data_IF_599291284504
#
_entry.id   IF_599291284504
#
_cell.length_a   1.000
_cell.length_b   1.000
_cell.length_c   1.000
_cell.angle_alpha   90.00
_cell.angle_beta   90.00
_cell.angle_gamma   90.00
#
_symmetry.space_group_name_H-M   'P 1'
#
loop_
_entity.id
_entity.type
_entity.pdbx_description
1 polymer ?
#
# COMPACT_ATOMS: atom_id res chain seq x y z
N UNK A 1 32.96 -5.09 6.14
CA UNK A 1 31.91 -3.56 4.74
C UNK A 1 30.70 -4.18 4.86
N UNK A 2 29.91 -3.72 5.31
CA UNK A 2 27.84 -3.26 5.03
C UNK A 2 27.86 -3.86 3.14
N UNK A 3 26.89 -4.77 3.13
CA UNK A 3 27.00 -5.03 1.72
C UNK A 3 25.68 -4.52 0.87
N UNK A 4 25.67 -4.20 -0.32
CA UNK A 4 25.34 -3.60 -0.99
C UNK A 4 23.97 -3.88 -1.01
N UNK A 5 22.83 -2.63 -0.76
CA UNK A 5 21.70 -3.47 -0.70
C UNK A 5 20.57 -3.16 -2.17
N UNK A 6 20.13 -4.80 -2.13
CA UNK A 6 19.64 -4.74 -3.94
C UNK A 6 18.24 -3.79 -3.89
N UNK A 7 17.93 -2.90 -4.87
CA UNK A 7 16.29 -2.20 -5.38
C UNK A 7 15.78 -2.97 -5.27
N UNK A 8 15.16 -3.77 -4.64
CA UNK A 8 13.99 -5.31 -4.75
C UNK A 8 13.11 -5.34 -2.95
N UNK A 9 12.02 -5.60 -2.96
CA UNK A 9 11.53 -5.96 -2.00
C UNK A 9 10.84 -6.85 -2.55
N UNK A 10 11.12 -8.02 -1.88
CA UNK A 10 10.46 -9.92 -1.98
C UNK A 10 9.80 -10.27 -1.25
N UNK A 11 8.44 -10.90 -1.79
CA UNK A 11 7.93 -12.01 -0.91
C UNK A 11 8.76 -13.08 -0.55
N UNK A 12 8.07 -13.90 -0.14
CA UNK A 12 8.46 -15.50 1.05
C UNK A 12 6.99 -16.19 0.81
N UNK A 13 7.62 -17.89 0.58
CA UNK A 13 6.74 -18.55 0.35
C UNK A 13 5.84 -19.23 1.73
N UNK A 14 6.45 -19.17 2.57
CA UNK A 14 5.53 -19.65 3.99
C UNK A 14 5.68 -18.88 5.38
N UNK A 15 5.47 -19.68 6.19
CA UNK A 15 5.29 -18.90 7.76
C UNK A 15 6.74 -18.89 8.28
N UNK A 16 7.77 -19.76 7.92
CA UNK A 16 9.08 -19.65 7.82
C UNK A 16 9.88 -19.35 6.62
N UNK A 17 11.15 -19.09 6.74
CA UNK A 17 12.34 -19.46 5.37
C UNK A 17 12.55 -20.41 6.10
N UNK A 18 12.78 -20.99 4.44
CA UNK A 18 13.43 -22.22 4.09
C UNK A 18 14.93 -21.85 4.04
N UNK A 19 16.06 -22.94 4.47
CA UNK A 19 17.44 -22.77 4.24
C UNK A 19 17.94 -22.05 2.80
N UNK A 20 17.36 -22.40 2.13
CA UNK A 20 17.32 -22.11 0.75
C UNK A 20 17.14 -20.21 0.68
N UNK A 21 15.64 -19.67 1.01
CA UNK A 21 15.56 -18.38 1.01
C UNK A 21 16.29 -17.56 1.94
N UNK A 22 17.09 -18.26 3.51
CA UNK A 22 17.85 -17.54 4.07
C UNK A 22 19.04 -17.06 3.25
N UNK A 23 19.65 -17.85 2.56
CA UNK A 23 21.02 -17.85 1.93
C UNK A 23 20.54 -16.63 0.42
N UNK A 24 19.42 -16.88 0.28
CA UNK A 24 19.29 -15.70 -1.10
C UNK A 24 19.28 -14.69 -0.59
N UNK A 25 18.60 -14.66 0.27
CA UNK A 25 18.26 -13.20 1.09
C UNK A 25 19.12 -12.02 1.85
N UNK A 26 20.14 -13.50 2.24
CA UNK A 26 21.38 -12.79 3.20
C UNK A 26 22.22 -12.58 1.89
N UNK A 27 22.32 -13.61 0.56
CA UNK A 27 23.46 -12.32 -0.35
C UNK A 27 22.79 -11.21 -1.35
N UNK A 28 21.55 -11.81 -1.47
CA UNK A 28 20.84 -10.40 -2.25
C UNK A 28 20.81 -9.32 -1.57
N UNK A 29 20.62 -9.25 -0.32
CA UNK A 29 20.41 -7.80 1.02
C UNK A 29 19.23 -6.96 0.26
N UNK A 30 18.08 -7.45 -0.16
CA UNK A 30 17.12 -6.61 -0.67
C UNK A 30 16.45 -5.51 0.34
N UNK A 31 15.89 -4.41 -0.11
CA UNK A 31 15.80 -3.35 0.91
C UNK A 31 14.46 -3.91 1.85
N UNK A 32 14.15 -4.70 1.44
CA UNK A 32 12.74 -4.98 2.17
C UNK A 32 12.37 -6.28 1.84
N UNK A 33 11.40 -6.46 2.63
CA UNK A 33 10.22 -7.96 2.51
C UNK A 33 8.52 -7.55 2.69
N UNK A 34 7.85 -8.19 2.08
CA UNK A 34 6.38 -8.19 1.74
C UNK A 34 6.23 -9.46 2.66
N UNK A 35 5.13 -9.17 3.61
CA UNK A 35 4.16 -9.84 3.71
C UNK A 35 2.61 -10.06 3.15
N UNK A 36 2.20 -11.52 3.33
CA UNK A 36 0.57 -11.67 3.32
C UNK A 36 0.43 -12.76 3.73
N UNK A 37 -0.84 -12.97 3.36
CA UNK A 37 -2.08 -13.82 4.17
C UNK A 37 -1.24 -15.12 4.67
N UNK A 38 -0.21 -16.18 3.43
CA UNK A 38 0.49 -17.22 3.63
C UNK A 38 1.67 -17.61 4.85
N UNK A 39 1.71 -15.96 4.89
CA UNK A 39 3.07 -15.79 5.87
C UNK A 39 2.59 -15.71 7.61
N UNK A 40 1.40 -15.43 7.54
CA UNK A 40 0.54 -15.19 8.88
C UNK A 40 -0.38 -15.99 9.70
N UNK A 41 0.14 -16.83 10.86
CA UNK A 41 -0.61 -17.82 11.67
C UNK A 41 -1.04 -16.66 12.59
N UNK A 42 -0.05 -16.81 13.59
CA UNK A 42 0.18 -16.43 15.15
C UNK A 42 0.59 -14.96 15.35
N UNK A 43 0.47 -14.06 16.43
CA UNK A 43 1.25 -13.00 16.67
C UNK A 43 2.81 -13.75 16.86
N UNK A 44 3.28 -14.67 17.27
CA UNK A 44 4.56 -15.46 18.41
C UNK A 44 5.00 -15.63 16.86
N UNK A 45 4.04 -16.60 16.28
CA UNK A 45 5.07 -16.67 14.47
C UNK A 45 5.57 -15.51 13.52
N UNK A 46 4.58 -14.81 13.24
CA UNK A 46 4.73 -13.44 12.59
C UNK A 46 6.37 -12.28 13.42
N UNK A 47 6.38 -12.32 14.74
CA UNK A 47 7.02 -11.37 15.32
C UNK A 47 8.78 -12.22 14.97
N UNK A 48 8.34 -13.76 14.89
CA UNK A 48 9.66 -14.37 14.85
C UNK A 48 10.39 -14.66 13.35
N UNK A 49 9.31 -15.14 12.46
CA UNK A 49 9.41 -14.23 10.93
C UNK A 49 10.31 -12.67 10.53
N UNK A 50 9.39 -12.26 11.14
CA UNK A 50 10.17 -10.96 10.85
C UNK A 50 11.38 -10.18 11.28
N UNK A 51 11.89 -10.97 12.61
CA UNK A 51 12.86 -10.91 13.21
C UNK A 51 13.86 -11.87 12.53
N UNK A 52 13.61 -12.67 12.27
CA UNK A 52 14.42 -13.57 10.95
C UNK A 52 14.74 -12.53 9.58
N UNK A 53 13.64 -12.26 9.28
CA UNK A 53 13.90 -11.10 8.13
C UNK A 53 15.30 -10.36 8.02
N UNK A 54 14.62 -9.43 9.49
CA UNK A 54 15.71 -8.47 9.44
C UNK A 54 17.10 -8.98 10.34
N UNK A 55 17.66 -9.97 10.92
CA UNK A 55 18.29 -10.88 11.36
C UNK A 55 19.43 -10.81 10.04
N UNK A 56 18.72 -11.15 8.27
CA UNK A 56 19.67 -11.40 7.33
C UNK A 56 20.31 -10.81 6.72
N UNK A 57 19.96 -9.15 6.64
CA UNK A 57 20.21 -8.13 6.13
C UNK A 57 20.70 -6.99 7.41
N UNK A 58 22.07 -6.37 6.41
CA UNK A 58 22.88 -5.59 7.13
C UNK A 58 22.41 -4.08 7.19
N UNK A 59 20.89 -3.61 7.31
CA UNK A 59 20.40 -2.44 7.13
C UNK A 59 18.98 -2.59 7.45
N UNK A 60 18.82 -1.40 7.96
CA UNK A 60 16.80 -1.58 8.40
C UNK A 60 16.16 -2.50 7.91
N UNK A 61 15.53 -3.20 7.27
CA UNK A 61 14.73 -3.50 6.32
C UNK A 61 13.28 -3.00 6.58
N UNK A 62 12.89 -2.34 5.06
CA UNK A 62 11.73 -2.18 5.09
C UNK A 62 10.93 -3.72 4.98
N UNK A 63 9.95 -3.63 6.38
CA UNK A 63 8.70 -4.90 6.39
C UNK A 63 7.55 -4.74 6.13
N UNK A 64 6.96 -5.05 4.91
CA UNK A 64 5.70 -4.03 3.97
C UNK A 64 4.71 -5.12 4.57
N UNK A 65 3.47 -4.76 4.42
CA UNK A 65 1.82 -5.62 4.50
C UNK A 65 1.27 -5.20 3.85
N UNK A 66 0.02 -5.52 3.01
CA UNK A 66 -1.46 -4.55 2.78
C UNK A 66 -2.38 -4.97 3.76
N UNK A 67 -2.53 -4.09 4.94
CA UNK A 67 -3.27 -4.02 6.16
C UNK A 67 -4.34 -2.83 5.68
N UNK A 68 -5.10 -2.52 4.96
CA UNK A 68 -5.94 -1.58 4.51
C UNK A 68 -7.14 -1.45 5.43
N UNK A 69 -7.44 -2.49 5.72
CA UNK A 69 -9.10 -3.00 6.17
C UNK A 69 -10.10 -3.29 5.52
N UNK A 70 -11.25 -3.80 5.67
CA UNK A 70 -12.22 -4.16 4.55
C UNK A 70 -11.71 -5.44 4.40
N UNK A 71 -12.00 -5.91 2.68
CA UNK A 71 -11.39 -6.87 2.56
C UNK A 71 -10.22 -7.06 1.78
N UNK A 72 -9.04 -5.96 2.11
CA UNK A 72 -7.78 -5.95 1.84
C UNK A 72 -7.19 -6.04 3.33
N UNK A 73 -7.06 -6.96 4.03
CA UNK A 73 -6.02 -7.44 5.34
C UNK A 73 -5.72 -8.72 5.39
N UNK A 74 -4.61 -8.68 5.91
CA UNK A 74 -3.67 -9.90 6.02
C UNK A 74 -3.44 -10.56 7.43
N UNK A 75 -3.50 -9.22 8.47
CA UNK A 75 -4.12 -9.55 10.04
C UNK A 75 -5.48 -9.61 10.02
N UNK A 76 -6.41 -10.76 10.92
CA UNK A 76 -7.49 -11.26 10.91
C UNK A 76 -8.08 -11.62 12.25
N UNK A 77 -9.04 -11.54 12.73
CA UNK A 77 -9.55 -12.27 13.62
C UNK A 77 -9.38 -13.30 13.98
N UNK A 78 -8.70 -14.32 14.93
CA UNK A 78 -9.05 -14.00 16.46
C UNK A 78 -8.08 -13.23 16.74
N UNK A 79 -6.93 -13.09 16.17
CA UNK A 79 -5.78 -12.86 17.06
C UNK A 79 -5.47 -10.86 16.66
N UNK A 80 -6.32 -10.60 15.91
CA UNK A 80 -5.86 -9.03 15.36
C UNK A 80 -7.43 -8.42 15.24
N UNK A 81 -7.84 -7.17 15.28
CA UNK A 81 -9.48 -6.90 15.61
C UNK A 81 -9.70 -6.53 13.64
N UNK A 82 -10.58 -6.55 13.25
CA UNK A 82 -11.21 -6.44 12.18
C UNK A 82 -11.49 -4.98 11.54
N UNK A 83 -10.60 -4.15 10.96
CA UNK A 83 -10.57 -3.10 10.54
C UNK A 83 -11.72 -2.43 9.80
N UNK A 84 -12.40 -1.62 9.35
CA UNK A 84 -13.58 -1.70 8.09
C UNK A 84 -12.94 -1.29 7.31
N UNK A 85 -13.79 -1.45 5.91
CA UNK A 85 -12.92 -0.79 4.91
C UNK A 85 -13.04 0.82 4.79
N UNK A 86 -12.37 1.53 3.92
CA UNK A 86 -11.71 3.18 4.08
C UNK A 86 -13.06 3.57 3.75
N UNK A 87 -14.25 3.31 3.02
CA UNK A 87 -15.71 3.94 2.24
C UNK A 87 -16.15 4.21 4.10
N UNK A 88 -16.49 3.05 4.73
CA UNK A 88 -17.14 2.75 6.21
C UNK A 88 -16.83 3.71 6.79
N UNK A 89 -15.58 5.00 6.96
CA UNK A 89 -15.27 5.74 7.62
C UNK A 89 -16.67 7.00 7.29
N UNK A 90 -16.95 7.80 6.30
CA UNK A 90 -17.61 8.57 5.52
C UNK A 90 -18.98 7.98 5.71
N UNK A 91 -19.57 6.94 6.44
CA UNK A 91 -21.19 6.03 6.41
C UNK A 91 -21.19 6.72 7.84
N UNK A 92 -20.10 6.66 8.60
CA UNK A 92 -20.70 6.82 10.51
C UNK A 92 -20.75 7.92 11.13
N UNK A 93 -20.11 9.05 10.46
CA UNK A 93 -20.62 10.64 10.34
C UNK A 93 -20.51 11.36 9.24
N UNK A 94 -20.94 12.29 9.49
CA UNK A 94 -21.37 13.67 8.55
C UNK A 94 -20.81 14.87 8.87
N UNK A 95 -19.82 14.93 9.98
CA UNK A 95 -18.81 15.56 10.25
C UNK A 95 -17.55 15.83 9.59
N UNK A 96 -17.05 16.49 8.63
CA UNK A 96 -15.57 16.58 7.89
C UNK A 96 -14.83 16.34 9.32
N UNK A 97 -14.61 17.02 10.49
CA UNK A 97 -13.75 16.53 11.57
C UNK A 97 -13.46 15.32 12.41
N UNK A 98 -14.92 15.49 12.56
CA UNK A 98 -15.11 13.49 13.39
C UNK A 98 -13.88 12.54 12.20
N UNK A 99 -14.93 12.46 11.11
CA UNK A 99 -14.36 11.80 10.54
C UNK A 99 -13.04 11.57 9.94
N UNK A 100 -12.26 12.86 9.94
CA UNK A 100 -10.88 13.02 9.79
C UNK A 100 -10.03 12.43 11.23
N UNK A 101 -10.41 12.47 12.19
CA UNK A 101 -10.08 12.33 13.55
C UNK A 101 -10.23 10.45 13.70
N UNK A 102 -11.31 10.19 12.80
CA UNK A 102 -11.84 8.39 13.14
C UNK A 102 -10.88 7.77 12.28
N UNK A 103 -10.55 8.50 11.14
CA UNK A 103 -9.79 7.96 10.11
C UNK A 103 -8.05 8.16 10.76
N UNK A 104 -7.73 9.30 11.15
CA UNK A 104 -6.05 9.40 11.86
C UNK A 104 -6.65 8.00 12.98
N UNK A 105 -7.38 7.72 13.93
CA UNK A 105 -7.67 7.05 15.09
C UNK A 105 -7.39 5.50 14.81
N UNK A 106 -8.21 5.06 13.47
CA UNK A 106 -7.74 3.23 12.78
C UNK A 106 -6.41 3.32 12.30
N UNK A 107 -5.52 4.27 11.41
CA UNK A 107 -4.42 3.90 11.15
C UNK A 107 -3.89 4.33 12.11
N UNK A 108 -3.44 4.90 13.04
CA UNK A 108 -2.63 4.91 14.53
C UNK A 108 -3.19 3.83 15.39
N UNK A 109 -3.98 3.15 15.28
CA UNK A 109 -4.39 1.43 16.11
C UNK A 109 -3.71 0.66 14.97
N UNK A 110 -3.97 0.51 13.91
CA UNK A 110 -3.66 -0.27 13.27
C UNK A 110 -2.00 -0.40 12.67
N UNK A 111 -1.60 0.61 12.99
CA UNK A 111 0.07 1.02 13.01
C UNK A 111 0.76 0.73 14.48
N UNK A 112 -0.07 0.51 15.43
CA UNK A 112 0.32 -0.41 16.88
C UNK A 112 0.35 -1.66 16.42
N UNK A 113 -0.95 -1.96 15.93
CA UNK A 113 -0.93 -3.49 16.13
C UNK A 113 -0.01 -3.87 15.01
N UNK A 114 0.74 -3.25 14.10
CA UNK A 114 1.87 -3.43 12.79
C UNK A 114 3.41 -3.24 13.65
N UNK A 115 3.39 -2.33 14.63
CA UNK A 115 4.36 -1.80 15.14
C UNK A 115 5.16 -3.51 16.19
N UNK A 116 3.65 -4.16 16.68
CA UNK A 116 4.15 -4.61 17.76
C UNK A 116 4.33 -6.32 16.86
N UNK A 117 4.66 -6.27 15.61
CA UNK A 117 5.10 -7.87 14.73
C UNK A 117 6.59 -7.60 14.25
N UNK A 118 6.86 -5.81 14.65
CA UNK A 118 7.83 -5.72 13.99
C UNK A 118 7.75 -4.97 12.28
N UNK A 119 6.63 -4.96 11.93
CA UNK A 119 6.19 -4.51 10.76
C UNK A 119 6.45 -3.03 10.85
N UNK A 120 7.24 -2.42 9.49
CA UNK A 120 7.24 -0.83 9.91
C UNK A 120 7.07 -0.24 8.47
N UNK A 121 6.46 -0.92 7.44
CA UNK A 121 5.52 0.02 6.24
C UNK A 121 4.19 -1.03 5.80
N UNK A 122 3.54 -0.03 5.98
CA UNK A 122 1.73 -0.45 5.21
C UNK A 122 1.85 0.03 3.82
N UNK A 123 1.31 -0.60 3.21
CA UNK A 123 0.76 -0.63 2.18
C UNK A 123 -0.75 0.40 1.50
N UNK A 124 -0.66 1.40 2.65
CA UNK A 124 -1.57 1.68 2.91
C UNK A 124 -1.39 3.21 2.93
N UNK A 125 -2.29 4.44 2.78
CA UNK A 125 -3.48 4.65 2.57
C UNK A 125 -3.77 4.22 0.40
N UNK A 126 -5.09 3.46 0.42
CA UNK A 126 -5.30 4.17 -1.38
C UNK A 126 -5.82 5.50 -1.56
N UNK A 127 -4.99 6.31 -2.38
CA UNK A 127 -5.31 7.74 -3.01
C UNK A 127 -6.25 7.48 -4.12
N UNK A 128 -7.03 6.36 -4.51
CA UNK A 128 -7.84 6.12 -5.96
C UNK A 128 -9.11 7.50 -5.68
N UNK A 129 -9.43 7.67 -6.44
CA UNK A 129 -10.51 8.33 -6.27
C UNK A 129 -11.58 7.62 -7.33
N UNK A 130 -12.61 6.56 -7.22
CA UNK A 130 -13.53 5.95 -7.75
C UNK A 130 -14.32 6.56 -9.19
N UNK A 131 -14.48 6.64 -9.96
CA UNK A 131 -15.42 7.23 -11.21
C UNK A 131 -16.86 6.15 -10.67
N UNK A 132 -18.56 6.61 -11.03
CA UNK A 132 -19.13 6.16 -11.29
C UNK A 132 -19.19 4.66 -12.09
N UNK A 133 -18.42 4.45 -13.22
CA UNK A 133 -18.42 3.54 -14.60
C UNK A 133 -16.92 3.02 -14.03
N UNK A 134 -16.38 3.32 -13.13
CA UNK A 134 -15.07 2.16 -12.82
C UNK A 134 -15.24 0.93 -12.61
N UNK A 135 -14.48 0.13 -12.49
CA UNK A 135 -14.33 -1.18 -11.32
C UNK A 135 -14.19 -1.34 -10.25
N UNK A 136 -14.83 -2.04 -9.61
CA UNK A 136 -14.93 -2.18 -8.39
C UNK A 136 -13.81 -2.32 -7.50
N UNK A 137 -12.48 -2.31 -8.17
CA UNK A 137 -11.09 -2.61 -7.87
C UNK A 137 -10.25 -1.46 -6.43
N UNK A 138 -11.07 -0.46 -6.77
CA UNK A 138 -11.16 0.17 -5.65
C UNK A 138 -12.12 -0.25 -4.70
N UNK A 139 -13.19 0.62 -5.56
CA UNK A 139 -14.61 0.57 -4.69
C UNK A 139 -14.94 0.91 -3.25
N UNK A 140 -14.89 0.13 -1.85
CA UNK A 140 -14.64 0.44 -0.79
C UNK A 140 -13.33 0.55 -0.08
N UNK A 141 -12.38 0.44 -0.87
CA UNK A 141 -11.05 1.27 -0.37
C UNK A 141 -10.73 2.32 -0.46
N UNK A 142 -11.77 3.07 -1.48
CA UNK A 142 -11.47 5.00 -0.82
C UNK A 142 -11.86 5.09 0.23
N UNK A 143 -11.19 5.60 0.35
CA UNK A 143 -11.73 7.07 1.57
C UNK A 143 -12.84 8.03 0.82
N UNK A 144 -13.34 8.03 -0.25
CA UNK A 144 -14.05 9.09 -0.60
C UNK A 144 -14.60 8.91 -2.20
N UNK A 145 -15.37 9.66 -2.45
CA UNK A 145 -16.03 9.87 -3.69
C UNK A 145 -15.64 11.16 -4.62
N UNK A 146 -14.99 12.39 -3.37
CA UNK A 146 -14.39 13.08 -4.75
C UNK A 146 -12.61 13.55 -4.33
N UNK A 147 -11.91 14.31 -4.71
CA UNK A 147 -10.54 14.21 -4.79
C UNK A 147 -10.08 15.08 -3.29
N UNK A 148 -10.88 16.22 -3.29
CA UNK A 148 -10.85 16.36 -1.78
C UNK A 148 -10.69 15.79 -0.33
N UNK A 149 -12.02 14.65 -0.56
CA UNK A 149 -12.09 14.16 0.50
C UNK A 149 -11.24 12.94 0.61
N UNK A 150 -11.03 12.57 -0.25
CA UNK A 150 -9.46 11.24 -1.04
C UNK A 150 -8.12 11.67 -0.61
N UNK A 151 -8.00 12.97 -0.80
CA UNK A 151 -6.67 13.67 -0.47
C UNK A 151 -7.03 14.37 0.92
N UNK A 152 -8.18 14.80 2.00
CA UNK A 152 -7.77 15.04 3.37
C UNK A 152 -7.84 13.92 4.38
N UNK A 153 -8.83 12.37 3.70
CA UNK A 153 -8.53 11.00 4.56
C UNK A 153 -7.34 10.52 4.33
N UNK A 154 -7.17 10.17 3.04
CA UNK A 154 -5.92 9.93 2.86
C UNK A 154 -4.67 10.37 3.61
N UNK A 155 -4.51 11.94 4.18
CA UNK A 155 -3.87 12.80 4.30
C UNK A 155 -3.73 11.92 6.16
N UNK A 156 -4.47 11.90 6.80
CA UNK A 156 -5.06 11.52 8.05
C UNK A 156 -4.40 10.38 8.28
N UNK A 157 -4.83 9.32 7.14
CA UNK A 157 -4.51 7.73 7.64
C UNK A 157 -2.88 7.85 7.69
N UNK A 158 -2.08 8.68 6.72
CA UNK A 158 -0.78 8.85 6.48
C UNK A 158 -0.23 9.22 7.78
N UNK A 159 -0.56 10.39 8.89
CA UNK A 159 -0.55 10.75 9.89
C UNK A 159 -0.45 9.77 10.97
N UNK A 160 -1.37 8.63 10.51
CA UNK A 160 -1.84 8.22 11.56
C UNK A 160 -1.05 6.86 11.78
N UNK A 161 -0.88 6.37 10.89
CA UNK A 161 0.58 5.67 10.25
C UNK A 161 2.21 5.73 10.68
N UNK A 162 2.06 7.17 10.57
CA UNK A 162 3.42 7.92 11.00
C UNK A 162 3.62 8.08 12.62
N UNK A 163 2.05 8.86 12.98
CA UNK A 163 2.52 8.74 14.40
C UNK A 163 2.66 7.45 15.40
N UNK A 164 2.26 5.93 14.46
CA UNK A 164 2.22 4.60 15.18
C UNK A 164 4.12 4.31 14.71
N UNK A 165 4.59 4.89 14.45
CA UNK A 165 5.70 4.30 13.49
C UNK A 165 5.95 3.43 12.63
N UNK A 166 4.59 3.31 11.95
CA UNK A 166 4.81 2.58 10.49
C UNK A 166 5.00 3.52 9.24
N UNK A 167 5.26 3.38 8.17
CA UNK A 167 5.60 4.31 7.04
C UNK A 167 4.06 3.87 6.03
N UNK A 168 3.33 4.80 6.09
CA UNK A 168 2.48 4.94 4.74
C UNK A 168 3.28 4.34 3.16
N UNK A 169 2.55 4.09 2.60
CA UNK A 169 2.58 4.03 0.72
C UNK A 169 1.55 4.28 0.40
N UNK A 170 1.81 5.59 -0.37
CA UNK A 170 0.30 6.57 -0.88
C UNK A 170 0.45 6.07 -2.21
N UNK A 171 -1.11 5.04 -2.83
CA UNK A 171 -1.79 4.18 -4.02
C UNK A 171 -2.42 4.20 -4.68
N UNK A 172 -2.85 4.27 -5.77
CA UNK A 172 -1.62 3.45 -6.82
C UNK A 172 -1.12 4.41 -7.74
N UNK A 173 -0.30 5.33 -7.60
CA UNK A 173 -0.01 6.53 -8.17
C UNK A 173 0.28 6.43 -9.95
N UNK A 174 0.11 7.33 -10.46
CA UNK A 174 -0.87 8.67 -10.34
C UNK A 174 -2.70 8.35 -10.02
N UNK A 175 -3.01 7.23 -9.98
CA UNK A 175 -4.20 6.93 -9.69
C UNK A 175 -5.16 5.85 -10.32
N UNK A 176 -5.62 5.06 -9.75
CA UNK A 176 -6.34 3.65 -10.53
C UNK A 176 -7.51 3.74 -10.12
N UNK A 177 -8.59 4.80 -10.07
CA UNK A 177 -9.55 5.32 -9.34
C UNK A 177 -10.82 5.57 -10.93
N UNK A 178 -10.33 5.35 -11.98
CA UNK A 178 -10.77 5.15 -13.71
C UNK A 178 -10.32 3.37 -14.48
N UNK A 179 -9.82 3.23 -13.53
CA UNK A 179 -9.42 1.67 -14.07
C UNK A 179 -10.78 0.91 -14.27
N UNK A 180 -11.40 0.36 -15.46
CA UNK A 180 -12.28 -0.12 -16.11
C UNK A 180 -11.88 -1.73 -15.61
N UNK A 181 -11.23 -2.16 -15.27
CA UNK A 181 -10.85 -3.50 -15.00
C UNK A 181 -9.58 -3.91 -13.79
N UNK A 182 -9.73 -5.01 -13.69
CA UNK A 182 -8.56 -5.42 -12.36
C UNK A 182 -7.31 -5.66 -12.94
N UNK A 183 -6.41 -5.12 -12.30
CA UNK A 183 -5.05 -5.13 -12.49
C UNK A 183 -4.38 -6.65 -12.36
N UNK A 184 -4.78 -6.91 -11.29
CA UNK A 184 -4.93 -8.87 -11.32
C UNK A 184 -5.03 -9.21 -12.56
N UNK A 185 -6.20 -9.22 -12.93
CA UNK A 185 -6.47 -9.76 -14.58
C UNK A 185 -5.94 -9.25 -16.17
N UNK A 186 -6.05 -7.71 -16.11
CA UNK A 186 -6.47 -7.46 -17.09
C UNK A 186 -5.70 -6.05 -17.14
N UNK A 187 -4.82 -5.45 -17.99
CA UNK A 187 -4.11 -4.38 -18.25
C UNK A 187 -5.28 -3.57 -18.39
N UNK A 188 -5.34 -2.27 -17.17
CA UNK A 188 -6.78 -1.10 -17.47
C UNK A 188 -6.30 -0.17 -17.76
N UNK A 189 -7.29 0.45 -18.76
CA UNK A 189 -6.90 1.49 -20.25
C UNK A 189 -7.88 2.79 -19.01
N UNK A 190 -7.21 4.09 -19.28
CA UNK A 190 -7.70 5.35 -19.08
C UNK A 190 -8.06 5.99 -19.97
N UNK A 191 -8.98 6.44 -20.61
CA UNK A 191 -9.32 7.65 -22.01
C UNK A 191 -9.31 9.12 -21.59
N UNK A 192 -9.16 9.11 -20.16
CA UNK A 192 -9.78 10.23 -19.77
C UNK A 192 -8.28 11.55 -19.91
N UNK A 193 -8.81 12.72 -20.07
CA UNK A 193 -8.03 13.60 -20.61
C UNK A 193 -6.67 14.18 -19.95
N UNK A 194 -5.72 14.58 -19.74
CA UNK A 194 -4.89 15.05 -19.23
C UNK A 194 -5.20 15.84 -18.21
N UNK A 195 -6.04 16.90 -18.34
CA UNK A 195 -7.00 17.52 -17.18
C UNK A 195 -7.58 17.18 -15.96
N UNK A 196 -8.45 16.70 -16.73
CA UNK A 196 -9.46 15.60 -15.84
C UNK A 196 -8.20 14.80 -14.75
N UNK A 197 -6.94 14.32 -15.45
CA UNK A 197 -6.32 13.37 -14.66
C UNK A 197 -5.76 14.18 -13.64
N UNK A 198 -5.40 15.12 -13.80
CA UNK A 198 -4.81 16.83 -12.92
C UNK A 198 -5.88 16.82 -11.94
N UNK A 199 -7.06 17.45 -12.34
CA UNK A 199 -7.84 17.73 -11.38
C UNK A 199 -8.59 16.77 -10.50
N UNK A 200 -8.15 15.38 -11.09
CA UNK A 200 -9.23 14.18 -10.06
C UNK A 200 -8.31 13.46 -9.61
N UNK A 201 -7.66 12.90 -10.58
CA UNK A 201 -6.63 11.19 -9.92
C UNK A 201 -5.35 11.77 -9.54
N UNK A 202 -5.01 12.96 -9.96
CA UNK A 202 -3.41 13.12 -9.82
C UNK A 202 -4.07 14.42 -8.12
N UNK A 203 -4.89 14.86 -8.23
CA UNK A 203 -4.94 15.58 -6.82
C UNK A 203 -4.74 14.89 -5.75
N UNK A 204 -4.92 14.01 -5.05
CA UNK A 204 -4.90 13.45 -3.83
C UNK A 204 -3.25 13.24 -3.42
N UNK A 205 -2.42 12.70 -4.45
CA UNK A 205 -1.04 12.44 -4.98
C UNK A 205 -0.70 13.84 -4.75
N UNK A 206 -0.99 15.11 -5.05
CA UNK A 206 -0.63 16.12 -5.10
C UNK A 206 -0.25 17.07 -3.36
N UNK A 207 -1.56 16.72 -2.90
CA UNK A 207 -1.42 16.87 -1.52
C UNK A 207 -0.83 16.27 -0.62
N UNK A 208 -0.52 14.97 -0.77
CA UNK A 208 0.27 14.01 -0.06
C UNK A 208 1.82 13.44 -0.71
N UNK A 209 2.35 14.74 -1.57
CA UNK A 209 3.22 14.57 -2.13
C UNK A 209 4.91 14.29 -1.48
N UNK A 210 4.37 14.75 0.01
CA UNK A 210 5.19 14.64 0.69
C UNK A 210 5.39 13.86 1.81
N UNK A 211 4.75 12.60 1.36
CA UNK A 211 5.08 11.06 1.80
C UNK A 211 6.40 10.30 1.71
N UNK A 212 6.92 9.76 2.42
CA UNK A 212 8.08 8.45 2.11
C UNK A 212 7.89 7.84 1.30
N UNK A 213 7.28 6.95 0.70
CA UNK A 213 6.83 6.03 -0.18
C UNK A 213 5.64 5.87 -0.93
N UNK A 214 5.47 6.05 -2.02
CA UNK A 214 4.51 5.72 -3.18
C UNK A 214 4.60 4.50 -4.09
N UNK A 215 3.35 3.82 -4.47
CA UNK A 215 3.66 2.59 -5.20
C UNK A 215 2.74 2.91 -6.31
N UNK A 216 3.64 2.51 -7.57
CA UNK A 216 2.92 3.20 -8.71
C UNK A 216 1.92 1.80 -9.77
N UNK A 217 0.66 2.46 -9.94
CA UNK A 217 -0.23 1.67 -11.05
C UNK A 217 -0.28 1.62 -12.20
N UNK A 218 -0.47 -0.41 -12.30
CA UNK A 218 -0.23 -1.02 -13.30
C UNK A 218 -1.11 -0.64 -14.67
N UNK A 219 -1.66 1.10 -14.68
CA UNK A 219 -2.80 1.46 -15.94
C UNK A 219 -2.21 2.40 -16.36
N UNK A 220 -2.71 1.72 -17.58
CA UNK A 220 -2.41 2.78 -18.95
C UNK A 220 -3.67 3.67 -19.35
N UNK A 221 -2.36 5.02 -19.09
CA UNK A 221 -3.35 6.27 -19.41
C UNK A 221 -3.22 7.00 -21.16
N UNK A 222 -4.02 6.88 -21.98
CA UNK A 222 -3.88 7.13 -22.97
C UNK A 222 -3.50 8.11 -23.57
N UNK A 223 -3.84 9.60 -22.49
CA UNK A 223 -3.39 10.36 -22.72
C UNK A 223 -2.14 10.86 -22.05
N UNK A 224 -1.23 10.06 -21.93
CA UNK A 224 0.19 10.12 -21.39
C UNK A 224 0.79 9.09 -22.33
N UNK A 225 1.05 8.08 -22.09
CA UNK A 225 1.58 6.89 -22.69
C UNK A 225 0.68 5.52 -23.51
N UNK A 226 0.27 5.46 -24.73
CA UNK A 226 -0.54 5.10 -25.05
C UNK A 226 -0.23 3.51 -25.18
N UNK A 227 1.14 3.16 -24.77
CA UNK A 227 1.93 2.05 -25.38
C UNK A 227 2.70 0.99 -23.57
N UNK A 228 2.22 2.37 -22.49
CA UNK A 228 2.98 1.34 -21.32
C UNK A 228 1.95 1.78 -20.36
N UNK A 229 2.04 1.31 -19.21
CA UNK A 229 1.73 1.51 -18.07
C UNK A 229 2.13 2.50 -16.85
N UNK A 230 1.59 3.24 -15.95
CA UNK A 230 2.05 3.79 -15.36
C UNK A 230 3.67 3.20 -15.15
N UNK A 231 3.59 2.26 -14.71
CA UNK A 231 4.83 1.41 -13.93
C UNK A 231 6.09 1.32 -14.81
N UNK A 232 5.98 1.22 -15.81
CA UNK A 232 7.10 1.10 -16.94
C UNK A 232 7.18 2.00 -18.09
N UNK A 233 5.89 3.41 -17.99
CA UNK A 233 6.09 4.62 -18.60
C UNK A 233 7.04 5.61 -18.12
N UNK A 234 8.28 5.89 -19.08
CA UNK A 234 8.81 6.94 -18.70
C UNK A 234 8.15 8.51 -18.18
N UNK A 235 7.16 8.29 -19.40
CA UNK A 235 6.29 9.62 -19.53
C UNK A 235 5.43 10.01 -18.05
N UNK A 236 4.66 8.79 -17.78
CA UNK A 236 3.59 8.94 -16.56
C UNK A 236 5.06 9.17 -15.22
N UNK A 237 6.13 8.15 -15.15
CA UNK A 237 6.91 8.86 -14.05
C UNK A 237 7.78 10.25 -13.68
N UNK A 238 7.59 10.70 -15.09
CA UNK A 238 8.34 12.34 -15.32
C UNK A 238 6.84 12.80 -14.61
N UNK A 239 5.70 12.88 -15.05
CA UNK A 239 4.54 13.07 -14.43
C UNK A 239 4.66 13.26 -12.86
N UNK A 240 4.90 12.20 -12.12
CA UNK A 240 4.97 11.97 -11.25
C UNK A 240 6.30 12.85 -10.29
N UNK A 241 7.15 12.75 -10.81
CA UNK A 241 8.24 14.14 -10.24
C UNK A 241 7.63 15.17 -10.22
N UNK A 242 7.40 15.89 -11.95
CA UNK A 242 7.50 16.77 -12.59
C UNK A 242 6.32 17.83 -12.49
N UNK A 243 5.20 16.84 -12.21
CA UNK A 243 3.99 17.65 -11.97
C UNK A 243 3.27 17.59 -10.75
N UNK A 244 3.35 16.00 -10.20
CA UNK A 244 2.72 15.81 -8.74
C UNK A 244 3.34 16.32 -7.88
N UNK A 245 4.93 16.23 -8.30
CA UNK A 245 5.62 16.85 -7.33
C UNK A 245 6.39 15.65 -6.15
N UNK A 246 5.62 14.23 -6.34
CA UNK A 246 6.59 13.25 -5.69
C UNK A 246 8.08 12.76 -5.66
N UNK A 247 8.58 13.17 -4.26
CA UNK A 247 10.28 13.46 -4.52
C UNK A 247 10.47 12.16 -3.94
N UNK A 248 9.67 11.57 -3.03
CA UNK A 248 9.89 10.14 -2.56
C UNK A 248 10.60 8.99 -2.38
N UNK A 249 10.77 7.77 -2.14
CA UNK A 249 10.86 6.82 -2.89
C UNK A 249 9.63 5.91 -3.60
N UNK A 250 9.92 5.46 -4.46
CA UNK A 250 9.05 4.97 -6.03
C UNK A 250 9.07 3.52 -6.04
N UNK A 251 7.71 2.71 -5.04
CA UNK A 251 7.93 1.41 -5.78
C UNK A 251 7.77 0.92 -6.98
N UNK A 252 7.40 -0.04 -7.42
CA UNK A 252 6.02 -0.60 -7.59
C UNK A 252 5.11 -1.66 -7.32
N UNK A 253 4.08 -1.67 -7.73
CA UNK A 253 3.13 -2.70 -7.45
C UNK A 253 3.60 -3.75 -7.93
N UNK A 254 3.20 -5.04 -7.71
CA UNK A 254 3.61 -6.53 -8.10
C UNK A 254 3.83 -6.53 -9.06
N UNK A 255 4.78 -7.35 -9.45
CA UNK A 255 5.59 -6.99 -10.87
C UNK A 255 4.65 -8.82 -11.11
N UNK A 256 4.43 -9.43 -10.86
CA UNK A 256 4.58 -11.39 -10.95
C UNK A 256 2.59 -10.77 -11.59
N UNK A 257 1.66 -9.76 -11.37
CA UNK A 257 0.49 -9.58 -11.76
C UNK A 257 0.61 -9.25 -13.25
N UNK A 258 -0.68 -9.79 -13.88
CA UNK A 258 -0.68 -10.06 -15.47
C UNK A 258 -0.80 -8.72 -16.07
N UNK A 259 -1.47 -7.62 -15.82
CA UNK A 259 -1.62 -6.11 -16.28
C UNK A 259 0.33 -5.81 -16.90
N UNK A 260 1.17 -6.46 -16.44
CA UNK A 260 2.29 -6.40 -17.30
C UNK A 260 3.13 -7.21 -18.28
N UNK A 261 3.46 -6.65 -19.69
CA UNK A 261 3.59 -8.16 -20.36
C UNK A 261 4.95 -8.35 -20.01
N UNK A 262 5.49 -9.42 -20.73
CA UNK A 262 6.77 -10.19 -21.23
C UNK A 262 7.20 -10.90 -19.48
N UNK A 263 8.40 -11.91 -19.68
CA UNK A 263 9.22 -12.25 -18.76
C UNK A 263 9.33 -11.32 -17.26
N UNK A 264 9.38 -11.87 -15.98
CA UNK A 264 9.46 -10.47 -15.04
C UNK A 264 11.08 -10.16 -15.08
N UNK A 265 12.43 -10.54 -15.42
CA UNK A 265 13.28 -9.79 -16.13
C UNK A 265 13.08 -8.44 -16.82
N UNK A 266 12.29 -8.75 -17.71
CA UNK A 266 11.90 -7.90 -18.64
C UNK A 266 11.10 -6.65 -18.05
N UNK A 267 10.02 -6.92 -16.97
CA UNK A 267 9.42 -5.94 -16.37
C UNK A 267 10.25 -5.36 -15.42
N UNK A 268 10.67 -5.89 -14.89
CA UNK A 268 12.17 -5.20 -13.30
C UNK A 268 12.86 -4.48 -14.50
N UNK A 269 13.40 -4.57 -15.57
CA UNK A 269 14.33 -3.35 -16.38
C UNK A 269 13.67 -2.47 -17.29
N UNK A 270 12.18 -2.57 -17.35
CA UNK A 270 11.28 -1.93 -17.99
C UNK A 270 11.38 -0.36 -16.53
N UNK A 271 10.81 -1.32 -16.01
CA UNK A 271 10.26 -0.02 -14.51
C UNK A 271 11.84 0.59 -13.76
N UNK A 272 12.65 -0.33 -13.87
CA UNK A 272 13.73 0.55 -13.27
C UNK A 272 14.18 1.43 -14.61
N UNK A 273 14.15 1.46 -15.82
CA UNK A 273 14.25 2.14 -16.70
C UNK A 273 13.46 3.82 -16.89
N UNK A 274 11.84 3.15 -16.56
CA UNK A 274 11.23 4.09 -16.68
C UNK A 274 11.53 5.37 -15.41
N UNK A 275 12.11 4.59 -14.37
CA UNK A 275 12.32 5.75 -13.12
C UNK A 275 11.78 5.76 -12.15
N UNK A 276 11.36 3.86 -11.65
CA UNK A 276 11.04 3.54 -10.27
C UNK A 276 12.52 3.32 -9.48
N UNK A 277 12.22 3.35 -8.06
CA UNK A 277 13.50 3.70 -7.36
C UNK A 277 13.72 2.14 -7.05
N UNK A 278 12.55 1.40 -7.03
CA UNK A 278 12.47 -0.02 -5.84
C UNK A 278 11.38 -0.74 -6.59
N UNK A 279 11.80 -2.41 -7.38
CA UNK A 279 11.14 -3.13 -7.63
C UNK A 279 10.51 -4.52 -6.46
N UNK A 280 9.23 -4.40 -6.73
CA UNK A 280 8.13 -5.37 -5.83
C UNK A 280 7.75 -6.44 -6.35
N UNK A 281 8.19 -7.58 -5.92
CA UNK A 281 7.34 -9.15 -6.00
C UNK A 281 7.31 -9.65 -4.91
N UNK A 282 5.71 -10.29 -5.10
CA UNK A 282 4.97 -11.04 -3.75
C UNK A 282 5.00 -11.78 -3.83
N UNK A 283 5.30 -12.83 -4.92
CA UNK A 283 4.51 -14.27 -4.79
C UNK A 283 5.81 -15.05 -4.01
N UNK A 284 7.10 -15.11 -3.53
CA UNK A 284 7.63 -15.65 -2.80
C UNK A 284 8.22 -17.13 -3.43
N UNK A 285 7.81 -17.76 -4.44
CA UNK A 285 8.87 -18.13 -5.38
C UNK A 285 9.98 -17.86 -6.04
N UNK A 286 11.15 -18.94 -5.21
CA UNK A 286 12.65 -19.29 -5.60
C UNK A 286 12.99 -18.54 -7.29
N UNK A 287 12.11 -19.53 -8.03
CA UNK A 287 12.77 -19.23 -9.50
C UNK A 287 12.37 -17.90 -9.77
N UNK A 288 11.07 -17.28 -9.96
CA UNK A 288 10.77 -15.89 -10.06
C UNK A 288 11.83 -14.72 -9.08
N UNK A 289 11.83 -15.00 -7.71
CA UNK A 289 12.79 -14.14 -7.15
C UNK A 289 14.26 -13.94 -7.66
N UNK A 290 15.01 -15.35 -8.26
CA UNK A 290 15.82 -15.15 -8.60
C UNK A 290 16.12 -14.53 -10.12
N UNK A 291 15.07 -14.40 -10.87
CA UNK A 291 14.70 -13.13 -12.06
C UNK A 291 14.39 -11.82 -11.42
N UNK A 292 14.15 -11.86 -10.70
CA UNK A 292 13.92 -10.09 -10.78
C UNK A 292 15.38 -10.00 -9.65
N UNK A 293 16.30 -10.76 -9.18
CA UNK A 293 17.30 -10.01 -8.39
C UNK A 293 18.32 -9.81 -9.31
N UNK A 294 18.09 -10.95 -10.16
CA UNK A 294 19.80 -11.12 -11.19
C UNK A 294 19.38 -9.57 -12.27
N UNK A 295 18.09 -9.09 -12.57
CA UNK A 295 17.79 -8.16 -13.24
C UNK A 295 17.92 -6.61 -12.61
N UNK A 296 18.06 -6.72 -10.85
CA UNK A 296 18.13 -5.70 -9.86
C UNK A 296 19.26 -4.99 -9.34
N UNK A 297 19.44 -4.11 -9.65
CA UNK A 297 20.75 -3.35 -9.56
C UNK A 297 20.90 -3.28 -8.28
N UNK A 298 22.20 -2.86 -7.53
CA UNK A 298 22.39 -2.35 -5.97
C UNK A 298 21.65 -0.57 -5.95
N UNK A 299 20.88 0.02 -4.90
CA UNK A 299 20.79 1.38 -4.58
C UNK A 299 21.85 2.03 -4.83
N UNK A 300 21.76 3.16 -5.73
CA UNK A 300 22.58 3.95 -5.61
C UNK A 300 21.83 5.52 -6.13
N UNK A 301 23.07 6.61 -5.73
CA UNK A 301 22.54 8.06 -6.41
C UNK A 301 21.08 8.43 -5.60
N UNK A 302 20.37 8.65 -6.62
CA UNK A 302 19.02 9.16 -6.32
C UNK A 302 18.00 8.43 -5.31
N UNK A 303 18.29 7.06 -6.17
CA UNK A 303 17.52 5.77 -4.94
C UNK A 303 17.80 5.48 -3.90
N UNK A 304 18.80 5.76 -3.41
CA UNK A 304 19.46 5.12 -1.94
C UNK A 304 19.37 6.50 -1.54
N UNK A 305 19.34 7.59 -1.45
CA UNK A 305 18.95 9.13 -0.80
C UNK A 305 17.57 9.03 -0.72
N UNK A 306 16.65 8.11 -1.64
CA UNK A 306 15.32 8.72 -1.12
C UNK A 306 15.06 6.94 -0.21
N UNK A 307 15.85 5.92 -0.36
CA UNK A 307 15.56 5.08 0.57
C UNK A 307 15.78 4.94 2.01
N UNK A 308 17.08 5.97 1.86
CA UNK A 308 17.03 6.59 3.40
C UNK A 308 16.37 7.26 3.56
N UNK A 309 16.11 8.23 3.38
CA UNK A 309 15.01 8.99 3.47
C UNK A 309 13.61 8.64 4.12
N UNK A 310 13.11 7.74 3.28
CA UNK A 310 11.86 6.91 3.86
C UNK A 310 12.57 6.71 5.20
N UNK A 311 13.18 5.69 5.17
CA UNK A 311 13.96 4.58 6.44
C UNK A 311 13.93 5.65 7.43
N UNK A 312 14.69 6.74 7.31
CA UNK A 312 14.80 8.05 8.53
C UNK A 312 13.69 8.45 9.18
N UNK A 313 12.42 8.21 8.56
CA UNK A 313 10.82 8.34 8.67
C UNK A 313 10.41 7.48 9.97
N UNK A 314 10.71 5.99 10.21
CA UNK A 314 10.17 5.72 11.03
C UNK A 314 10.79 6.00 12.31
N UNK A 315 9.26 6.28 13.20
CA UNK A 315 9.70 6.93 14.47
C UNK A 315 9.93 5.67 15.47
N UNK A 316 10.90 5.90 16.04
CA UNK A 316 11.53 4.76 16.99
C UNK A 316 10.99 4.69 18.29
N UNK A 317 10.53 5.96 18.68
CA UNK A 317 9.52 6.12 19.92
C UNK A 317 7.64 6.65 19.09
N UNK A 318 7.05 5.51 18.91
CA UNK A 318 5.82 6.44 18.65
C UNK A 318 4.99 7.26 19.40
N UNK A 319 4.31 8.32 18.71
CA UNK A 319 3.13 8.99 19.91
C UNK A 319 2.82 8.62 20.99
N UNK A 320 2.18 8.44 22.28
CA UNK A 320 1.86 8.05 23.32
C UNK A 320 0.44 7.23 22.78
N UNK A 321 0.25 6.25 23.18
CA UNK A 321 -1.74 6.11 22.60
C UNK A 321 -2.10 5.60 23.95
N UNK A 322 -2.98 5.89 24.72
CA UNK A 322 -3.87 4.70 25.11
C UNK A 322 -4.64 3.52 24.13
N UNK A 323 -4.30 2.62 24.33
CA UNK A 323 -5.07 1.33 23.19
C UNK A 323 -6.14 1.22 23.95
N UNK A 324 -6.16 1.17 24.61
CA UNK A 324 -7.48 0.66 25.59
C UNK A 324 -8.80 1.41 24.89
N UNK A 325 -8.57 2.55 25.82
CA UNK A 325 -9.32 3.70 25.26
C UNK A 325 -9.44 4.38 24.14
N UNK A 326 -8.50 4.37 23.33
CA UNK A 326 -8.23 4.46 21.90
C UNK A 326 -9.62 3.82 20.86
N UNK A 327 -9.45 1.78 21.37
CA UNK A 327 -10.27 0.90 20.79
C UNK A 327 -11.30 1.55 20.92
N UNK A 328 -11.42 1.46 22.41
CA UNK A 328 -13.04 1.82 22.98
C UNK A 328 -13.94 3.14 22.15
N UNK A 329 -12.95 4.03 21.96
CA UNK A 329 -13.56 5.24 21.33
C UNK A 329 -14.01 4.88 19.96
N UNK A 330 -12.62 4.09 19.13
CA UNK A 330 -13.12 4.18 17.68
C UNK A 330 -14.31 2.85 17.69
N UNK A 331 -14.24 1.81 18.34
CA UNK A 331 -15.33 1.17 18.06
C UNK A 331 -17.01 1.73 18.36
N UNK A 332 -17.18 2.57 19.61
CA UNK A 332 -18.24 3.03 19.35
C UNK A 332 -18.91 4.25 18.59
N UNK A 333 -17.64 4.51 17.85
CA UNK A 333 -18.22 5.86 16.86
C UNK A 333 -18.40 4.43 15.56
N UNK A 334 -17.62 3.89 14.99
CA UNK A 334 -18.16 2.56 14.17
C UNK A 334 -19.57 1.79 14.45
N UNK A 335 -19.56 2.03 15.30
CA UNK A 335 -21.09 1.28 15.61
C UNK A 335 -22.44 2.15 14.98
N UNK A 336 -22.17 3.54 15.03
CA UNK A 336 -22.87 4.40 14.21
C UNK A 336 -23.63 3.86 13.08
N UNK A 337 -24.72 3.67 12.94
CA UNK A 337 -25.19 3.33 11.44
C UNK A 337 -25.62 1.75 11.15
N UNK A 338 -24.99 0.99 11.91
CA UNK A 338 -25.59 -0.59 12.20
C UNK A 338 -26.90 -0.76 12.65
N UNK A 339 -26.99 0.35 13.71
CA UNK A 339 -28.66 0.04 14.03
C UNK A 339 -29.57 0.38 13.05
N UNK A 340 -29.60 1.29 11.92
CA UNK A 340 -30.18 1.53 10.78
C UNK A 340 -30.37 0.42 9.99
N UNK A 341 -29.45 -0.97 9.34
CA UNK A 341 -30.26 -1.67 8.77
C UNK A 341 -31.08 -2.79 9.53
N UNK A 342 -30.66 -3.23 10.70
CA UNK A 342 -31.64 -4.10 11.43
C UNK A 342 -33.02 -3.76 11.82
N UNK A 343 -33.75 -3.15 10.94
CA UNK A 343 -35.21 -2.66 10.74
C UNK A 343 -35.83 -2.82 9.50
N UNK A 344 -35.78 -4.25 9.23
CA UNK A 344 -36.39 -4.49 8.35
C UNK A 344 -37.16 -6.27 8.49
N UNK A 345 -37.98 -6.37 9.47
CA UNK A 345 -38.75 -7.19 9.55
C UNK A 345 -38.83 -8.31 9.02
N UNK A 346 -38.35 -9.06 8.19
CA UNK A 346 -39.54 -9.74 6.91
C UNK A 346 -40.89 -10.34 7.15
N UNK A 347 -41.18 -10.36 8.59
CA UNK A 347 -42.60 -10.74 8.80
C UNK A 347 -43.70 -9.86 8.70
N UNK A 348 -43.90 -9.10 7.83
CA UNK A 348 -45.01 -8.46 7.88
C UNK A 348 -45.69 -8.28 5.85
N UNK A 349 -46.15 -9.62 5.20
CA UNK A 349 -46.49 -9.54 3.81
C UNK A 349 -47.41 -10.74 4.24
N UNK A 350 -48.53 -10.97 5.05
CA UNK A 350 -49.69 -11.87 5.18
C UNK A 350 -50.40 -10.88 5.53
N UNK A 351 -51.46 -10.01 4.58
CA UNK A 351 -52.77 -9.69 4.11
C UNK A 351 -53.16 -8.87 3.49
N UNK A 352 -53.29 -9.20 2.16
CA UNK A 352 -54.38 -8.84 1.30
C UNK A 352 -54.18 -10.15 0.15
#
# INVERSE_FOLDING_TARGET
>A
MAKAIAACILGLEGLELTPEERKFFSDTQPVGFILFRRNIETPEQVKSLVASLKALVDHEALILIDQEGGRVRRLRPPHWPDYPAAGRYAEVTNDPNEERELVRLGARLMAHDLAELGINVDCAPVLDVPQPDAHEIVGDRAYGHTPQDVAIMGRAACEGFLAGGVLPVIKHIPGHGRAGADSHMDLPRVDAKLDDLMRVDFYPFQVNADMPIAMTAHVLYNAIDNRNPATTSKKCLKIVRDVIGFEGLLVTDDLSMNALSGTLGKRVKAALRAGVDVVLHCSGQMAEMEQVVHETPKLKGKSLRRARAAIKRILRVPEPLDVIDARARFDMVLARGQEAVTKVDPTESQAS
#
